data_IF_460881360852
#
_entry.id   IF_460881360852
#
_cell.length_a   1.000
_cell.length_b   1.000
_cell.length_c   1.000
_cell.angle_alpha   90.00
_cell.angle_beta   90.00
_cell.angle_gamma   90.00
#
_symmetry.space_group_name_H-M   'P 1'
#
loop_
_entity.id
_entity.type
_entity.pdbx_description
1 polymer ?
#
# COMPACT_ATOMS: atom_id res chain seq x y z
N UNK A 1 -21.93 1.09 -8.50
CA UNK A 1 -22.98 0.79 -9.33
C UNK A 1 -22.70 -0.01 -10.54
N UNK A 2 -23.65 -1.07 -10.60
CA UNK A 2 -23.11 -1.74 -11.99
C UNK A 2 -23.20 -1.02 -12.79
N UNK A 3 -23.80 -0.26 -13.18
CA UNK A 3 -24.11 0.87 -14.41
C UNK A 3 -22.77 1.24 -14.97
N UNK A 4 -22.31 2.10 -14.04
CA UNK A 4 -20.65 2.55 -13.87
C UNK A 4 -19.70 1.33 -14.62
N UNK A 5 -19.56 0.20 -14.20
CA UNK A 5 -18.91 -0.76 -15.18
C UNK A 5 -19.21 -1.39 -16.28
N UNK A 6 -20.39 -1.37 -16.54
CA UNK A 6 -20.93 -1.80 -17.67
C UNK A 6 -20.48 -0.61 -18.83
N UNK A 7 -20.67 0.85 -18.45
CA UNK A 7 -20.22 1.60 -19.38
C UNK A 7 -18.29 1.51 -19.25
N UNK A 8 -17.91 1.14 -18.84
CA UNK A 8 -16.22 0.61 -19.23
C UNK A 8 -16.16 0.31 -20.15
N UNK A 9 -17.04 -1.00 -20.13
CA UNK A 9 -16.77 -2.40 -21.39
C UNK A 9 -17.46 -1.10 -23.03
N UNK A 10 -17.48 -0.29 -23.13
CA UNK A 10 -17.80 0.77 -24.26
C UNK A 10 -16.88 1.85 -24.74
N UNK A 11 -15.74 1.94 -23.82
CA UNK A 11 -14.97 2.95 -23.64
C UNK A 11 -14.19 2.65 -24.92
N UNK A 12 -14.30 4.13 -25.74
CA UNK A 12 -12.87 4.50 -27.05
C UNK A 12 -12.22 5.17 -26.50
N UNK A 13 -10.39 4.72 -26.52
CA UNK A 13 -9.66 5.98 -26.19
C UNK A 13 -8.25 5.23 -26.26
N UNK A 14 -7.40 5.64 -26.54
CA UNK A 14 -5.90 5.52 -26.74
C UNK A 14 -5.21 4.61 -25.55
N UNK A 15 -5.39 5.31 -24.61
CA UNK A 15 -4.70 4.88 -23.35
C UNK A 15 -6.05 5.09 -22.57
N UNK A 16 -6.50 3.75 -21.55
CA UNK A 16 -6.92 3.60 -20.02
C UNK A 16 -6.39 3.79 -18.83
N UNK A 17 -6.01 4.32 -18.13
CA UNK A 17 -5.28 4.49 -16.95
C UNK A 17 -6.26 3.96 -15.20
N UNK A 18 -5.82 3.54 -14.84
CA UNK A 18 -6.42 2.35 -13.98
C UNK A 18 -5.67 2.67 -12.62
N UNK A 19 -5.81 2.35 -11.35
CA UNK A 19 -5.26 2.53 -10.25
C UNK A 19 -5.85 0.99 -10.04
N UNK A 20 -7.25 0.71 -9.81
CA UNK A 20 -7.80 -0.46 -9.51
C UNK A 20 -7.38 -1.51 -10.44
N UNK A 21 -6.79 -2.70 -9.70
CA UNK A 21 -6.20 -4.12 -10.19
C UNK A 21 -7.12 -4.78 -10.98
N UNK A 22 -7.49 -5.87 -11.46
CA UNK A 22 -8.26 -7.12 -11.78
C UNK A 22 -9.59 -6.64 -13.19
N UNK A 23 -8.79 -5.85 -13.72
CA UNK A 23 -9.34 -6.28 -15.62
C UNK A 23 -9.42 -7.58 -15.66
N UNK A 24 -10.63 -7.35 -16.29
CA UNK A 24 -11.09 -9.09 -16.83
C UNK A 24 -11.35 -10.23 -16.12
N UNK A 25 -11.13 -10.21 -14.59
CA UNK A 25 -10.57 -10.48 -13.69
C UNK A 25 -12.15 -10.05 -12.36
N UNK A 26 -12.23 -9.00 -12.34
CA UNK A 26 -12.73 -8.41 -11.18
C UNK A 26 -14.36 -8.06 -12.07
N UNK A 27 -14.58 -6.79 -11.72
CA UNK A 27 -15.79 -6.06 -11.87
C UNK A 27 -15.58 -5.32 -13.54
N UNK A 28 -14.10 -4.91 -13.59
CA UNK A 28 -14.03 -4.32 -14.85
C UNK A 28 -13.82 -4.96 -15.97
N UNK A 29 -14.26 -4.57 -17.20
CA UNK A 29 -14.37 -5.99 -18.42
C UNK A 29 -13.35 -4.93 -19.56
N UNK A 30 -12.43 -5.48 -19.82
CA UNK A 30 -11.74 -4.70 -21.60
C UNK A 30 -12.94 -4.55 -22.49
N UNK A 31 -12.67 -2.99 -23.31
CA UNK A 31 -13.50 -2.52 -24.14
C UNK A 31 -12.57 -2.64 -25.31
N UNK A 32 -13.21 -3.36 -26.16
CA UNK A 32 -12.24 -3.37 -27.56
C UNK A 32 -11.86 -2.55 -28.40
N UNK A 33 -13.03 -1.03 -27.84
CA UNK A 33 -12.09 0.22 -28.31
C UNK A 33 -10.92 0.90 -27.82
N UNK A 34 -10.59 0.20 -26.74
CA UNK A 34 -9.49 0.74 -25.62
C UNK A 34 -8.21 0.58 -26.59
N UNK A 35 -7.04 1.27 -26.70
CA UNK A 35 -5.83 0.75 -27.62
C UNK A 35 -4.52 0.36 -26.57
N UNK A 36 -4.39 0.36 -25.38
CA UNK A 36 -3.78 0.22 -24.22
C UNK A 36 -4.65 0.33 -22.54
N UNK A 37 -4.11 -0.20 -21.75
CA UNK A 37 -4.63 -0.58 -20.41
C UNK A 37 -3.50 -0.40 -19.89
N UNK A 38 -2.94 0.91 -18.82
CA UNK A 38 -2.18 1.08 -18.28
C UNK A 38 -2.77 0.91 -16.55
N UNK A 39 -1.75 0.13 -15.69
CA UNK A 39 -2.31 0.42 -14.65
C UNK A 39 -1.17 0.95 -13.96
N UNK A 40 -1.24 2.34 -12.84
CA UNK A 40 -1.09 2.96 -12.27
C UNK A 40 -0.95 2.55 -10.58
N UNK A 41 0.74 2.22 -10.38
CA UNK A 41 0.17 1.82 -9.06
C UNK A 41 0.10 2.74 -7.26
N UNK A 42 -0.88 2.38 -6.69
CA UNK A 42 -1.18 3.03 -5.68
C UNK A 42 -0.63 2.93 -4.46
N UNK A 43 0.16 1.91 -4.06
CA UNK A 43 1.04 1.35 -3.25
C UNK A 43 2.76 0.88 -3.35
N UNK A 44 3.02 1.30 -2.37
CA UNK A 44 4.85 1.07 -2.96
C UNK A 44 5.28 -0.72 -2.75
N UNK A 45 4.50 -1.04 -1.58
CA UNK A 45 4.73 -2.49 -1.45
C UNK A 45 4.21 -3.45 -2.50
N UNK A 46 5.12 -5.05 -2.65
CA UNK A 46 4.68 -5.77 -3.64
C UNK A 46 3.29 -6.60 -4.24
N UNK A 47 3.20 -7.16 -4.89
CA UNK A 47 2.21 -7.58 -5.90
C UNK A 47 1.69 -8.40 -4.58
N UNK A 48 2.57 -9.38 -4.03
CA UNK A 48 1.76 -10.49 -3.33
C UNK A 48 0.49 -10.47 -2.54
N UNK A 49 -0.11 -9.17 -1.99
CA UNK A 49 -1.62 -8.69 -1.60
C UNK A 49 -2.42 -8.80 -2.33
N UNK A 50 -2.18 -8.64 -3.79
CA UNK A 50 -3.23 -8.35 -4.37
C UNK A 50 -3.95 -9.79 -5.10
N UNK A 51 -5.18 -9.79 -5.26
CA UNK A 51 -6.15 -11.04 -5.63
C UNK A 51 -5.08 -11.61 -6.48
N UNK A 52 -5.44 -12.91 -7.28
CA UNK A 52 -4.70 -13.60 -8.55
C UNK A 52 -5.33 -12.69 -9.61
N UNK A 53 -4.33 -12.83 -10.60
CA UNK A 53 -4.35 -11.87 -11.88
C UNK A 53 -4.86 -11.09 -12.03
N UNK A 54 -4.52 -10.28 -10.88
CA UNK A 54 -4.80 -8.87 -10.99
C UNK A 54 -4.23 -8.06 -12.03
N UNK A 55 -2.64 -8.68 -12.25
CA UNK A 55 -2.52 -7.78 -13.83
C UNK A 55 -2.26 -8.15 -14.75
N UNK A 56 -2.54 -9.34 -15.14
CA UNK A 56 -2.72 -10.17 -16.14
C UNK A 56 -2.68 -9.53 -17.48
N UNK A 57 -4.23 -9.09 -17.52
CA UNK A 57 -4.90 -8.17 -18.50
C UNK A 57 -4.72 -6.85 -18.89
N UNK A 58 -3.17 -6.57 -17.85
CA UNK A 58 -3.05 -4.97 -18.57
C UNK A 58 -2.01 -5.18 -19.38
N UNK A 59 -1.43 -4.22 -20.15
CA UNK A 59 -0.81 -4.26 -21.12
C UNK A 59 1.01 -3.59 -20.75
N UNK A 60 0.16 -2.22 -19.63
CA UNK A 60 1.54 -1.87 -18.86
C UNK A 60 1.05 -1.85 -17.13
N UNK A 61 2.30 -1.58 -16.35
CA UNK A 61 2.08 -1.53 -15.28
C UNK A 61 3.29 -0.95 -15.01
N UNK A 62 2.58 0.48 -14.07
CA UNK A 62 3.78 1.14 -13.54
C UNK A 62 4.07 1.25 -12.16
N UNK A 63 5.65 0.63 -11.93
CA UNK A 63 6.18 0.30 -10.96
C UNK A 63 6.24 1.24 -9.91
N UNK A 64 6.37 1.03 -8.42
CA UNK A 64 6.76 2.02 -7.73
C UNK A 64 8.30 1.52 -7.37
N UNK A 65 8.81 0.43 -8.01
CA UNK A 65 10.02 -0.09 -7.80
C UNK A 65 10.24 -1.23 -7.86
N UNK A 66 11.93 -2.05 -8.19
CA UNK A 66 12.19 -3.09 -8.91
C UNK A 66 11.31 -4.27 -8.37
N UNK A 67 10.77 -4.18 -6.78
CA UNK A 67 10.26 -5.60 -6.25
C UNK A 67 8.80 -5.54 -6.96
N UNK A 68 8.01 -4.78 -7.40
CA UNK A 68 7.23 -4.96 -8.48
C UNK A 68 7.43 -5.62 -9.48
N UNK A 69 8.55 -5.13 -10.02
CA UNK A 69 8.77 -5.42 -11.52
C UNK A 69 9.60 -6.94 -11.51
N UNK A 70 10.06 -7.60 -10.20
CA UNK A 70 10.45 -8.82 -9.87
C UNK A 70 9.50 -10.10 -10.10
N UNK A 71 8.59 -9.49 -9.15
CA UNK A 71 7.63 -10.41 -8.74
C UNK A 71 6.56 -10.23 -10.05
N UNK A 72 5.77 -9.29 -10.99
CA UNK A 72 5.67 -9.23 -12.47
C UNK A 72 5.97 -9.91 -13.33
N UNK A 73 7.10 -10.41 -13.41
CA UNK A 73 8.25 -10.76 -14.45
C UNK A 73 7.87 -12.56 -13.98
N UNK A 74 8.40 -12.77 -12.57
CA UNK A 74 7.73 -14.09 -12.48
C UNK A 74 6.45 -14.56 -12.73
N UNK A 75 5.52 -14.06 -12.29
CA UNK A 75 4.18 -14.35 -12.56
C UNK A 75 3.96 -14.19 -14.37
N UNK A 76 4.52 -13.58 -15.45
CA UNK A 76 4.26 -13.63 -16.62
C UNK A 76 5.21 -14.81 -16.51
N UNK A 77 6.32 -15.63 -16.71
CA UNK A 77 7.38 -16.66 -16.70
C UNK A 77 6.27 -18.06 -16.62
N UNK A 78 5.59 -17.64 -15.07
CA UNK A 78 4.76 -19.09 -14.59
C UNK A 78 3.70 -19.55 -15.41
N UNK A 79 2.71 -18.27 -15.95
CA UNK A 79 1.53 -18.00 -16.09
C UNK A 79 2.08 -18.26 -17.97
N UNK A 80 2.76 -17.62 -18.62
CA UNK A 80 3.01 -17.89 -20.19
C UNK A 80 2.38 -16.85 -20.52
N UNK A 81 2.13 -15.48 -20.18
CA UNK A 81 1.25 -14.51 -20.48
C UNK A 81 2.03 -13.46 -20.91
N UNK A 82 1.86 -12.72 -22.16
CA UNK A 82 2.17 -11.80 -22.60
C UNK A 82 3.09 -10.68 -22.21
N UNK A 83 4.59 -10.73 -22.46
CA UNK A 83 5.01 -9.51 -21.03
C UNK A 83 4.56 -7.75 -21.46
N UNK A 84 4.34 -7.19 -20.28
CA UNK A 84 4.17 -6.09 -19.86
C UNK A 84 5.13 -5.72 -20.17
N UNK A 85 4.62 -3.57 -20.77
CA UNK A 85 5.69 -2.51 -19.98
C UNK A 85 6.14 -2.39 -18.87
N UNK A 86 6.69 -2.39 -17.99
CA UNK A 86 7.04 -2.43 -16.76
C UNK A 86 8.03 -1.26 -16.01
N UNK A 87 7.77 0.05 -16.59
CA UNK A 87 8.70 0.81 -16.01
C UNK A 87 9.03 1.51 -14.62
N UNK A 88 9.67 1.70 -14.29
CA UNK A 88 9.73 1.99 -12.59
C UNK A 88 9.28 3.89 -12.63
N UNK A 89 8.37 3.95 -12.44
CA UNK A 89 8.33 5.27 -12.04
C UNK A 89 7.95 5.91 -10.80
N UNK A 90 7.43 4.90 -9.76
CA UNK A 90 7.41 5.73 -8.55
C UNK A 90 5.83 5.51 -8.03
N UNK A 91 5.44 6.12 -6.50
CA UNK A 91 3.75 5.91 -6.70
C UNK A 91 3.20 7.52 -5.98
N UNK A 92 2.54 7.59 -7.31
CA UNK A 92 1.81 8.91 -7.26
C UNK A 92 1.38 9.53 -6.55
N UNK A 93 0.15 8.46 -5.08
CA UNK A 93 -0.52 8.75 -4.18
C UNK A 93 0.73 9.26 -3.03
N UNK A 94 2.11 9.29 -3.11
CA UNK A 94 3.02 9.24 -2.09
C UNK A 94 3.39 10.88 -2.23
N UNK A 95 3.03 11.17 -3.62
CA UNK A 95 3.80 12.75 -4.01
C UNK A 95 2.75 13.69 -3.27
N UNK A 96 1.64 13.57 -2.98
CA UNK A 96 0.63 14.20 -1.81
C UNK A 96 0.89 14.42 -0.52
N UNK A 97 1.31 12.95 0.41
CA UNK A 97 1.51 12.98 1.52
C UNK A 97 3.08 13.07 1.56
N UNK A 98 4.12 13.33 0.80
CA UNK A 98 5.03 14.03 0.89
C UNK A 98 4.85 15.70 1.17
N UNK A 99 4.27 16.60 -0.12
CA UNK A 99 4.17 17.54 0.10
C UNK A 99 3.30 18.01 1.35
N UNK A 100 2.68 17.51 1.83
CA UNK A 100 1.59 17.45 3.39
C UNK A 100 2.82 17.53 4.44
N UNK A 101 3.68 16.56 3.57
CA UNK A 101 4.69 16.01 5.50
C UNK A 101 5.60 17.18 5.67
N UNK A 102 5.71 17.83 4.63
CA UNK A 102 6.79 19.08 4.57
C UNK A 102 6.23 19.95 5.41
N UNK A 103 4.93 19.92 5.09
CA UNK A 103 4.36 21.18 6.06
C UNK A 103 4.34 21.21 7.18
N UNK A 104 4.20 19.82 8.02
CA UNK A 104 3.85 19.07 8.79
C UNK A 104 4.35 19.70 10.34
N UNK A 105 3.45 19.63 11.60
CA UNK A 105 4.63 20.33 12.61
C UNK A 105 5.58 19.03 13.36
N UNK A 106 6.48 19.18 13.99
CA UNK A 106 6.90 17.61 14.65
C UNK A 106 6.25 16.94 15.52
N UNK A 107 5.99 15.68 15.65
CA UNK A 107 5.55 14.62 16.07
C UNK A 107 4.91 15.07 17.44
N UNK A 108 4.08 14.44 17.90
CA UNK A 108 3.77 14.87 19.67
C UNK A 108 4.89 13.66 20.54
N UNK A 109 5.11 14.31 21.22
CA UNK A 109 5.90 13.11 22.53
C UNK A 109 5.42 12.07 23.18
N UNK A 110 5.85 10.92 23.00
CA UNK A 110 4.98 9.75 23.54
C UNK A 110 3.75 9.68 22.73
N UNK A 111 3.34 9.77 21.65
CA UNK A 111 2.52 9.49 20.91
C UNK A 111 2.54 8.10 20.35
N UNK A 112 2.31 6.96 19.95
CA UNK A 112 1.99 5.75 19.57
C UNK A 112 0.12 5.88 18.65
N UNK A 113 0.72 5.53 17.37
CA UNK A 113 -0.52 5.13 16.49
C UNK A 113 -0.52 4.26 16.25
N UNK A 114 -1.40 3.04 16.54
CA UNK A 114 -2.17 1.40 15.99
C UNK A 114 -3.12 1.63 14.78
N UNK A 115 -2.23 1.30 14.04
CA UNK A 115 -3.36 1.07 12.77
C UNK A 115 -3.22 0.21 11.97
N UNK A 116 -4.03 -0.60 12.49
CA UNK A 116 -3.73 -2.13 11.81
C UNK A 116 -4.95 -2.65 10.61
N UNK A 117 -4.47 -3.41 9.71
CA UNK A 117 -5.54 -4.12 8.57
C UNK A 117 -7.02 -4.53 9.06
N UNK A 118 -7.89 -4.47 8.76
CA UNK A 118 -9.00 -5.14 8.84
C UNK A 118 -9.02 -6.90 8.35
N UNK A 119 -10.60 -7.75 9.37
CA UNK A 119 -10.23 -8.90 8.55
C UNK A 119 -9.71 -9.69 9.79
N UNK A 120 -10.49 -11.21 9.64
CA UNK A 120 -9.61 -12.37 10.17
C UNK A 120 -8.35 -12.46 10.90
N UNK A 121 -7.51 -11.65 10.03
CA UNK A 121 -5.80 -12.08 10.37
C UNK A 121 -5.67 -10.24 10.88
N UNK A 122 -6.24 -9.50 11.12
CA UNK A 122 -6.16 -8.12 11.32
C UNK A 122 -5.79 -8.36 12.73
N UNK A 123 -4.79 -7.38 13.31
CA UNK A 123 -4.54 -6.97 14.92
C UNK A 123 -5.34 -7.09 15.53
N UNK A 124 -6.49 -6.41 15.88
CA UNK A 124 -7.34 -5.89 16.33
C UNK A 124 -8.42 -6.81 16.83
N UNK A 125 -8.42 -7.84 15.61
CA UNK A 125 -9.33 -9.50 15.61
C UNK A 125 -8.56 -10.43 16.26
N UNK A 126 -7.17 -10.29 16.43
CA UNK A 126 -6.62 -11.36 16.84
C UNK A 126 -6.10 -10.94 18.24
N UNK A 127 -6.11 -9.62 18.93
CA UNK A 127 -5.88 -9.29 20.14
C UNK A 127 -6.35 -8.68 20.95
N UNK A 128 -7.91 -7.76 19.90
CA UNK A 128 -8.82 -7.36 20.66
C UNK A 128 -7.88 -5.85 21.23
N UNK A 129 -8.73 -5.55 22.61
CA UNK A 129 -7.72 -4.21 23.31
C UNK A 129 -6.49 -4.38 24.15
N UNK A 130 -6.19 -5.57 23.40
CA UNK A 130 -4.65 -5.67 24.24
C UNK A 130 -3.09 -4.60 24.22
N UNK A 131 -3.23 -4.76 22.69
CA UNK A 131 -2.03 -3.91 22.59
C UNK A 131 -2.42 -2.12 22.99
N UNK A 132 -3.66 -1.76 22.57
CA UNK A 132 -3.96 -0.38 23.31
C UNK A 132 -3.78 -0.37 24.51
N UNK A 133 -4.38 -1.14 25.36
CA UNK A 133 -4.37 -0.90 26.68
C UNK A 133 -3.07 -1.27 27.41
N UNK A 134 -2.30 -2.43 26.55
CA UNK A 134 -0.58 -1.93 27.60
C UNK A 134 -0.06 -0.89 27.20
N UNK A 135 -0.16 -0.56 25.65
CA UNK A 135 0.30 1.33 25.30
C UNK A 135 -0.40 2.37 26.32
N UNK A 136 -0.95 2.48 26.44
CA UNK A 136 -2.01 3.35 27.54
C UNK A 136 -1.60 3.20 28.69
N UNK A 137 -1.68 2.29 29.34
CA UNK A 137 -1.15 1.58 30.80
C UNK A 137 0.26 1.68 30.68
N UNK A 138 1.35 1.91 29.72
CA UNK A 138 2.58 2.33 30.05
C UNK A 138 3.14 3.81 29.81
N UNK A 139 1.55 4.89 29.75
CA UNK A 139 1.75 6.24 29.77
C UNK A 139 1.55 6.79 28.38
N UNK A 140 1.56 5.71 27.08
CA UNK A 140 1.78 6.68 26.11
C UNK A 140 0.64 7.44 25.52
N UNK A 141 0.38 8.42 24.81
CA UNK A 141 -1.10 8.95 23.94
C UNK A 141 -1.00 8.02 22.64
N UNK A 142 -2.34 6.95 22.92
CA UNK A 142 -2.42 6.32 22.09
C UNK A 142 -3.08 6.51 20.69
N UNK A 143 -3.02 6.49 19.14
CA UNK A 143 -3.85 7.08 18.48
C UNK A 143 -4.18 5.67 17.66
N UNK A 144 -5.53 5.15 18.31
CA UNK A 144 -5.87 3.99 17.41
C UNK A 144 -7.31 4.47 16.31
N UNK A 145 -6.45 3.76 15.12
CA UNK A 145 -6.76 4.25 13.75
C UNK A 145 -7.35 3.01 13.24
N UNK A 146 -8.23 2.08 13.32
CA UNK A 146 -8.73 0.83 12.55
C UNK A 146 -9.02 1.33 11.32
N UNK A 147 -8.90 0.10 10.50
CA UNK A 147 -8.94 0.16 8.96
C UNK A 147 -10.46 1.03 9.02
N UNK A 148 -11.45 2.01 7.94
CA UNK A 148 -12.21 1.68 7.67
C UNK A 148 -13.53 0.61 7.46
N UNK A 149 -13.07 -0.29 6.68
CA UNK A 149 -13.21 -1.09 6.62
C UNK A 149 -14.22 -2.36 7.40
N UNK A 150 -13.09 -1.86 8.91
CA UNK A 150 -13.66 -2.62 9.96
C UNK A 150 -14.70 -2.14 10.66
N UNK A 151 -15.26 -0.80 10.42
CA UNK A 151 -16.75 -0.18 11.46
C UNK A 151 -17.59 -0.81 10.59
N UNK A 152 -16.88 -1.60 9.00
CA UNK A 152 -18.43 -1.79 8.44
C UNK A 152 -18.74 -3.47 8.12
N UNK A 153 -17.67 -4.58 8.48
CA UNK A 153 -17.17 -5.76 8.07
C UNK A 153 -17.47 -6.35 9.66
N UNK A 154 -16.73 -5.63 10.53
CA UNK A 154 -16.36 -6.32 11.87
C UNK A 154 -17.10 -4.85 13.14
N UNK A 155 -18.24 -4.91 13.34
CA UNK A 155 -19.17 -3.53 13.84
C UNK A 155 -19.03 -4.18 15.41
N UNK A 156 -19.42 -5.09 15.45
CA UNK A 156 -19.45 -5.96 16.57
C UNK A 156 -17.84 -6.02 17.35
N UNK A 157 -16.79 -6.08 17.08
CA UNK A 157 -15.64 -5.94 17.27
C UNK A 157 -15.52 -4.21 17.83
N UNK A 158 -16.03 -3.56 16.61
CA UNK A 158 -14.98 -2.48 17.24
C UNK A 158 -16.44 -1.53 18.25
N UNK A 159 -17.52 -1.97 18.51
CA UNK A 159 -18.16 -1.62 19.47
C UNK A 159 -17.40 -2.60 20.99
N UNK A 160 -17.07 -3.22 20.89
CA UNK A 160 -16.68 -4.19 22.16
C UNK A 160 -15.25 -3.40 22.95
N UNK A 161 -14.35 -3.05 21.66
CA UNK A 161 -12.83 -2.21 21.54
C UNK A 161 -13.56 -0.34 22.12
N UNK A 162 -14.50 0.18 21.83
CA UNK A 162 -15.37 1.53 22.10
C UNK A 162 -15.17 0.99 23.53
N UNK A 163 -16.22 0.48 24.07
CA UNK A 163 -16.39 -0.07 25.82
C UNK A 163 -15.12 -0.61 26.19
N UNK A 164 -14.74 -1.57 25.93
CA UNK A 164 -13.16 -1.90 26.50
C UNK A 164 -12.05 -1.02 27.02
N UNK A 165 -11.99 0.19 25.96
CA UNK A 165 -10.84 1.27 25.95
C UNK A 165 -11.73 2.56 26.63
N UNK A 166 -13.12 2.92 26.61
CA UNK A 166 -13.54 3.56 27.36
C UNK A 166 -12.86 4.26 28.48
N UNK A 167 -12.11 3.60 29.65
CA UNK A 167 -11.68 3.97 30.58
C UNK A 167 -10.24 4.64 30.30
N UNK A 168 -9.81 4.96 29.45
CA UNK A 168 -8.51 4.86 29.19
C UNK A 168 -8.48 6.70 27.94
N UNK A 169 -8.23 7.67 29.38
CA UNK A 169 -8.58 9.23 28.59
C UNK A 169 -7.02 9.53 27.83
N UNK A 170 -6.47 8.89 27.71
CA UNK A 170 -4.78 8.72 26.65
C UNK A 170 -5.23 8.16 25.20
N UNK A 171 -6.10 7.76 25.42
CA UNK A 171 -7.18 6.60 23.84
C UNK A 171 -7.74 7.55 23.09
N UNK A 172 -7.25 7.86 21.71
CA UNK A 172 -8.05 9.04 21.03
C UNK A 172 -7.96 7.62 19.85
N UNK A 173 -9.62 7.76 19.31
CA UNK A 173 -10.04 7.36 18.13
C UNK A 173 -10.35 8.34 16.96
N UNK A 174 -9.26 7.80 15.51
CA UNK A 174 -9.35 8.20 14.65
C UNK A 174 -10.53 7.22 13.54
N UNK A 175 -11.52 8.06 13.59
CA UNK A 175 -11.82 7.47 12.04
C UNK A 175 -12.21 8.64 10.77
N UNK A 176 -11.38 9.52 10.58
CA UNK A 176 -11.68 10.25 9.70
C UNK A 176 -10.83 9.34 8.78
N UNK A 177 -11.52 9.39 7.17
CA UNK A 177 -11.10 8.82 5.57
C UNK A 177 -9.62 9.32 5.71
N UNK A 178 -9.48 10.14 5.66
CA UNK A 178 -8.14 10.61 5.55
C UNK A 178 -7.29 10.78 6.92
N UNK A 179 -5.88 9.84 6.71
CA UNK A 179 -5.26 9.53 8.22
C UNK A 179 -4.17 10.55 8.44
N UNK A 180 -4.01 11.20 7.30
CA UNK A 180 -2.87 12.04 7.54
C UNK A 180 -2.37 12.54 8.51
N UNK A 181 -3.61 13.17 9.34
CA UNK A 181 -3.46 14.47 10.80
C UNK A 181 -2.29 13.15 11.90
N UNK A 182 -3.68 12.07 11.53
CA UNK A 182 -3.47 11.06 12.89
C UNK A 182 -1.63 10.64 12.85
N UNK A 183 -1.23 9.95 11.39
CA UNK A 183 0.08 9.49 10.79
C UNK A 183 1.34 10.82 11.43
N UNK A 184 1.10 12.03 10.96
CA UNK A 184 2.34 12.82 11.03
C UNK A 184 2.44 13.17 12.29
N UNK A 185 1.44 12.79 13.58
CA UNK A 185 1.40 13.50 15.13
C UNK A 185 2.35 12.61 15.92
N UNK A 186 2.22 10.59 14.98
CA UNK A 186 2.61 10.05 15.85
C UNK A 186 4.21 10.03 15.70
N UNK A 187 4.90 9.58 16.98
CA UNK A 187 6.56 9.31 16.95
C UNK A 187 6.60 7.69 16.24
N UNK A 188 5.71 6.91 16.56
CA UNK A 188 6.16 5.55 16.09
C UNK A 188 4.33 4.68 15.80
N UNK A 189 4.32 3.96 14.44
CA UNK A 189 3.25 2.58 14.36
C UNK A 189 3.61 1.70 14.73
N UNK A 190 2.49 1.24 15.71
CA UNK A 190 1.55 -0.27 15.80
C UNK A 190 0.90 -0.84 14.87
N UNK A 191 1.55 -1.59 14.03
CA UNK A 191 0.67 -1.95 12.90
C UNK A 191 0.57 -3.58 12.95
N UNK A 192 -0.40 -4.22 11.81
CA UNK A 192 0.17 -5.62 11.74
C UNK A 192 0.74 -5.88 9.96
N UNK A 193 0.55 -6.58 9.02
CA UNK A 193 0.95 -6.29 7.40
C UNK A 193 0.44 -5.42 6.97
N UNK A 194 -0.04 -4.04 7.12
CA UNK A 194 -0.28 -3.66 6.06
C UNK A 194 0.17 -2.18 4.85
N UNK A 195 0.10 -1.64 4.24
CA UNK A 195 0.59 -0.92 3.10
C UNK A 195 1.03 0.66 4.10
N UNK A 196 -0.09 1.08 4.94
CA UNK A 196 0.13 2.22 5.59
C UNK A 196 1.53 2.22 6.15
N UNK A 197 2.25 0.83 6.93
CA UNK A 197 3.55 0.73 7.54
C UNK A 197 4.39 1.60 6.53
N UNK A 198 4.66 1.22 5.27
CA UNK A 198 5.46 1.76 4.40
C UNK A 198 4.99 3.59 4.14
N UNK A 199 3.74 3.45 4.19
CA UNK A 199 3.38 4.98 3.76
C UNK A 199 4.03 5.90 5.04
N UNK A 200 3.74 5.22 6.53
CA UNK A 200 4.16 6.57 7.66
C UNK A 200 5.62 5.96 7.90
N UNK A 201 6.15 4.76 7.49
CA UNK A 201 7.52 4.99 7.70
C UNK A 201 8.67 5.63 6.50
N UNK A 202 8.18 6.00 5.17
CA UNK A 202 8.45 6.25 4.43
C UNK A 202 8.58 7.86 3.55
N UNK A 203 7.16 8.32 4.02
CA UNK A 203 7.26 9.53 4.45
C UNK A 203 7.68 10.12 5.64
N UNK A 204 7.55 9.49 6.72
CA UNK A 204 7.73 10.87 8.03
C UNK A 204 8.92 9.97 8.94
N UNK A 205 9.70 8.97 8.33
CA UNK A 205 11.26 8.29 8.41
C UNK A 205 11.14 7.99 10.33
N UNK A 206 9.85 7.40 10.16
CA UNK A 206 9.39 7.00 11.68
C UNK A 206 9.63 5.48 11.69
N UNK A 207 9.95 4.95 13.32
CA UNK A 207 10.08 3.79 13.61
C UNK A 207 8.68 3.05 13.33
N UNK A 208 8.02 1.66 12.63
CA UNK A 208 7.28 0.94 13.05
C UNK A 208 7.55 -0.61 13.70
N UNK A 209 6.30 -1.01 14.39
CA UNK A 209 6.58 -2.24 15.26
C UNK A 209 5.37 -2.84 14.48
N UNK A 210 5.70 -4.10 13.87
CA UNK A 210 4.78 -4.77 12.97
C UNK A 210 4.64 -6.20 13.77
N UNK A 211 3.07 -6.44 14.08
CA UNK A 211 2.91 -7.19 15.15
C UNK A 211 2.00 -8.37 14.43
N UNK A 212 2.51 -10.00 13.49
CA UNK A 212 2.07 -10.89 13.55
C UNK A 212 2.41 -12.21 12.38
N UNK A 213 2.12 -13.03 12.02
CA UNK A 213 2.50 -14.18 11.29
C UNK A 213 3.05 -13.89 9.76
N UNK A 214 1.93 -12.72 9.17
CA UNK A 214 2.89 -12.70 7.53
C UNK A 214 1.24 -12.24 7.37
N UNK A 215 0.93 -12.33 5.49
CA UNK A 215 0.41 -12.20 4.60
C UNK A 215 -0.26 -13.29 4.16
N UNK A 216 -1.79 -13.47 4.32
CA UNK A 216 -2.53 -14.54 3.69
C UNK A 216 -1.74 -14.94 2.05
N UNK A 217 -1.90 -16.42 1.85
CA UNK A 217 -1.16 -16.45 0.16
C UNK A 217 -2.28 -17.05 -0.32
N UNK A 218 -3.09 -18.00 0.06
CA UNK A 218 -4.57 -18.12 -0.60
C UNK A 218 -5.13 -17.41 -1.18
N UNK A 219 -5.10 -17.63 -2.30
CA UNK A 219 -6.45 -16.33 -3.27
C UNK A 219 -5.88 -15.60 -3.85
N UNK A 220 -4.49 -15.19 -3.37
CA UNK A 220 -3.12 -13.80 -3.62
C UNK A 220 -2.64 -14.39 -4.61
N UNK A 221 -1.37 -13.13 -5.29
CA UNK A 221 -0.63 -13.63 -6.12
C UNK A 221 0.58 -14.21 -5.39
N UNK A 222 0.74 -13.81 -4.16
CA UNK A 222 1.27 -14.49 -3.37
C UNK A 222 1.51 -16.24 -3.42
N UNK A 223 0.44 -17.04 -3.73
CA UNK A 223 0.46 -18.04 -3.83
C UNK A 223 1.62 -18.70 -4.76
N UNK A 224 1.46 -17.90 -5.79
CA UNK A 224 2.40 -18.22 -7.22
C UNK A 224 3.58 -17.53 -7.16
N UNK A 225 4.02 -16.66 -6.49
CA UNK A 225 5.13 -16.54 -6.47
C UNK A 225 6.43 -16.86 -6.05
N UNK A 226 7.44 -16.97 -6.28
CA UNK A 226 7.93 -17.99 -6.16
C UNK A 226 9.02 -17.67 -4.55
N UNK A 227 9.21 -16.37 -4.74
CA UNK A 227 10.07 -15.82 -3.83
C UNK A 227 9.08 -14.64 -2.45
N UNK A 228 9.58 -14.31 -1.64
CA UNK A 228 9.17 -13.76 -0.16
C UNK A 228 8.88 -12.47 -0.54
N UNK A 229 7.95 -11.69 -0.53
CA UNK A 229 7.93 -9.95 -1.26
C UNK A 229 8.68 -9.41 0.06
N UNK A 230 9.52 -8.31 -0.81
CA UNK A 230 10.68 -7.64 -0.11
C UNK A 230 10.03 -6.98 1.31
N UNK A 231 9.01 -6.48 1.17
CA UNK A 231 8.38 -6.35 2.03
C UNK A 231 8.52 -6.96 3.58
N UNK A 232 8.49 -8.26 3.59
CA UNK A 232 8.99 -9.22 4.35
C UNK A 232 9.82 -9.01 5.30
N UNK A 233 11.37 -8.92 4.40
CA UNK A 233 12.55 -8.59 5.20
C UNK A 233 12.61 -7.25 5.57
N UNK A 234 11.62 -6.35 5.08
CA UNK A 234 12.08 -5.07 5.50
C UNK A 234 11.69 -4.90 6.74
N UNK A 235 10.50 -5.27 7.37
CA UNK A 235 9.83 -5.29 8.99
C UNK A 235 10.71 -5.23 9.71
N UNK A 236 11.96 -5.94 9.95
CA UNK A 236 13.12 -5.59 10.59
C UNK A 236 13.92 -4.44 10.37
N UNK A 237 13.91 -3.96 9.31
CA UNK A 237 14.65 -2.80 9.33
C UNK A 237 14.04 -1.26 8.96
N UNK A 238 12.90 -1.38 9.22
CA UNK A 238 11.57 -0.58 9.70
C UNK A 238 11.48 -0.30 10.98
N UNK A 239 11.90 -1.31 11.76
CA UNK A 239 11.66 -1.16 13.39
C UNK A 239 12.12 -2.63 14.07
N UNK A 240 10.81 -2.82 14.13
CA UNK A 240 10.63 -4.55 15.11
C UNK A 240 9.55 -5.39 14.53
N UNK A 241 9.87 -6.92 14.22
CA UNK A 241 8.37 -7.63 14.55
C UNK A 241 8.21 -8.68 15.58
N UNK A 242 7.05 -8.49 16.16
CA UNK A 242 6.83 -9.21 17.04
C UNK A 242 5.38 -10.79 16.39
N UNK A 243 6.00 -11.70 16.81
CA UNK A 243 5.77 -12.47 16.00
C UNK A 243 4.03 -13.13 16.96
N UNK A 244 3.55 -13.62 16.68
CA UNK A 244 2.11 -14.31 17.36
C UNK A 244 2.80 -15.17 18.95
N UNK A 245 2.05 -14.86 19.79
CA UNK A 245 2.59 -15.29 21.33
C UNK A 245 3.27 -13.82 21.64
N UNK A 246 4.55 -13.43 21.15
CA UNK A 246 4.99 -12.22 22.33
C UNK A 246 4.63 -10.92 22.12
N UNK A 247 3.49 -10.38 21.59
CA UNK A 247 2.56 -9.41 21.81
C UNK A 247 2.43 -9.03 23.18
N UNK A 248 2.93 -9.54 24.52
CA UNK A 248 3.18 -8.81 25.91
C UNK A 248 4.66 -7.81 25.34
N UNK A 249 5.21 -7.98 24.46
CA UNK A 249 7.09 -7.53 24.73
C UNK A 249 6.76 -6.18 23.91
N UNK A 250 5.80 -5.47 22.97
CA UNK A 250 5.30 -4.45 22.78
C UNK A 250 5.42 -2.78 23.38
N UNK A 251 5.37 -2.56 24.83
CA UNK A 251 5.94 -1.94 25.29
C UNK A 251 7.20 -1.50 25.30
N UNK A 252 8.44 -2.61 25.25
CA UNK A 252 9.53 -2.58 25.55
C UNK A 252 9.98 -2.76 23.99
N UNK A 253 9.75 -2.96 23.26
CA UNK A 253 9.99 -2.31 21.83
C UNK A 253 9.87 -1.29 21.77
N UNK A 254 8.49 -1.03 21.91
CA UNK A 254 8.38 0.36 21.68
C UNK A 254 9.72 1.50 22.17
N UNK A 255 9.96 1.27 23.74
CA UNK A 255 10.70 2.09 24.31
C UNK A 255 11.69 1.93 23.65
N UNK A 256 12.34 1.22 22.79
CA UNK A 256 13.39 0.81 22.73
C UNK A 256 13.80 1.55 20.85
N UNK A 257 12.64 1.49 20.41
CA UNK A 257 12.60 2.16 19.11
C UNK A 257 12.86 3.23 19.45
N UNK A 258 11.89 4.17 20.53
CA UNK A 258 11.84 5.41 20.20
C UNK A 258 13.07 5.90 21.11
N UNK A 259 14.20 5.40 21.51
CA UNK A 259 15.12 5.50 22.13
C UNK A 259 16.61 5.40 21.03
N UNK A 260 16.00 4.55 19.91
CA UNK A 260 16.79 4.39 18.74
C UNK A 260 17.15 5.58 17.57
N UNK A 261 16.13 6.56 17.84
CA UNK A 261 16.29 8.27 17.27
C UNK A 261 17.17 8.06 15.77
N UNK A 262 17.54 9.20 15.74
CA UNK A 262 18.58 9.09 13.80
C UNK A 262 18.92 7.49 13.38
N UNK A 263 19.55 6.79 14.17
CA UNK A 263 19.52 5.54 13.48
C UNK A 263 18.69 4.44 12.76
N UNK A 264 17.42 4.42 13.34
CA UNK A 264 16.25 4.27 13.11
C UNK A 264 16.48 4.59 11.34
N UNK A 265 16.04 6.21 11.61
CA UNK A 265 15.92 6.85 10.59
C UNK A 265 16.67 6.78 9.32
N UNK A 266 18.25 6.87 9.70
CA UNK A 266 19.10 6.41 8.36
C UNK A 266 18.56 4.85 7.11
N UNK A 267 18.13 4.03 8.48
CA UNK A 267 17.99 3.09 8.05
C UNK A 267 16.47 2.62 7.25
N UNK A 268 15.82 3.30 7.38
CA UNK A 268 14.53 3.34 6.72
C UNK A 268 14.86 4.09 5.52
N UNK A 269 15.03 5.20 5.71
CA UNK A 269 15.94 6.43 4.22
C UNK A 269 16.51 5.50 3.27
N UNK A 270 17.37 4.43 3.69
CA UNK A 270 18.30 3.33 2.69
C UNK A 270 17.48 2.74 2.05
N UNK A 271 16.54 1.68 2.79
CA UNK A 271 15.49 1.14 2.56
C UNK A 271 14.29 1.81 1.39
N UNK A 272 14.03 2.81 2.04
CA UNK A 272 13.21 3.52 0.83
C UNK A 272 13.36 3.92 -0.29
N UNK A 273 15.07 4.10 -0.54
CA UNK A 273 15.79 4.52 -1.60
C UNK A 273 15.81 3.26 -2.72
N UNK A 274 16.29 2.09 -1.49
CA UNK A 274 16.43 0.94 -2.63
C UNK A 274 15.00 0.41 -3.40
N UNK A 275 14.53 0.07 -2.57
CA UNK A 275 12.45 0.16 -3.35
C UNK A 275 11.68 1.04 -4.05
N UNK A 276 11.95 2.56 -3.53
CA UNK A 276 11.08 3.33 -4.14
C UNK A 276 11.68 4.20 -5.37
N UNK A 277 11.34 4.47 -6.33
CA UNK A 277 12.35 5.43 -7.29
C UNK A 277 11.28 6.64 -7.56
N UNK A 278 11.36 7.44 -7.44
CA UNK A 278 10.67 8.87 -7.65
C UNK A 278 10.29 9.49 -6.55
N UNK A 279 10.36 8.84 -5.77
CA UNK A 279 9.77 8.89 -3.98
C UNK A 279 9.27 10.20 -4.11
N UNK A 280 8.04 10.90 -3.50
CA UNK A 280 7.26 12.14 -3.63
C UNK A 280 7.33 13.27 -4.92
N UNK A 281 7.90 12.41 -6.02
CA UNK A 281 7.95 12.93 -7.27
C UNK A 281 7.49 12.17 -8.62
N UNK A 282 6.69 11.25 -8.50
CA UNK A 282 6.49 10.25 -9.34
C UNK A 282 5.26 11.05 -9.99
N UNK A 283 4.62 11.53 -9.89
CA UNK A 283 3.08 12.34 -11.10
C UNK A 283 3.91 12.86 -12.42
N UNK A 284 4.91 13.18 -12.21
CA UNK A 284 5.52 14.25 -13.65
C UNK A 284 6.41 13.15 -14.68
N UNK A 285 6.81 12.16 -14.20
CA UNK A 285 7.21 11.02 -14.71
C UNK A 285 6.30 10.01 -15.36
N UNK A 286 5.16 9.82 -14.37
CA UNK A 286 4.49 8.87 -14.98
C UNK A 286 3.55 9.80 -16.33
N UNK A 287 3.01 11.12 -16.12
CA UNK A 287 2.46 11.55 -16.76
C UNK A 287 3.16 12.22 -18.17
N UNK A 288 4.07 12.25 -18.31
CA UNK A 288 5.13 11.94 -19.51
C UNK A 288 5.06 10.63 -20.01
N UNK A 289 5.22 9.81 -19.55
CA UNK A 289 5.47 8.10 -19.88
C UNK A 289 3.99 8.22 -20.71
N UNK A 290 3.04 8.46 -20.32
CA UNK A 290 1.35 8.65 -20.61
C UNK A 290 1.22 9.32 -21.91
N UNK A 291 1.68 10.62 -21.93
CA UNK A 291 1.90 11.08 -22.92
C UNK A 291 2.54 10.53 -24.18
N UNK A 292 3.52 10.07 -24.02
CA UNK A 292 4.43 9.46 -24.89
C UNK A 292 4.13 8.05 -25.44
N UNK A 293 3.31 7.47 -24.68
CA UNK A 293 2.04 6.02 -24.89
C UNK A 293 1.29 6.52 -25.74
N UNK A 294 0.78 7.44 -25.84
CA UNK A 294 -0.63 8.40 -26.58
C UNK A 294 -0.01 8.67 -27.96
N UNK A 295 0.84 9.36 -27.69
CA UNK A 295 1.43 9.66 -29.12
C UNK A 295 2.36 8.69 -30.32
N UNK A 296 2.84 7.27 -29.75
CA UNK A 296 2.98 5.89 -30.19
C UNK A 296 1.90 5.52 -30.80
N UNK A 297 1.09 5.18 -30.10
CA UNK A 297 -0.46 4.79 -31.12
C UNK A 297 -0.76 5.47 -31.64
N UNK A 298 -0.77 6.87 -31.91
CA UNK A 298 -1.16 8.01 -33.13
C UNK A 298 -0.95 7.37 -34.35
N UNK A 299 0.94 7.61 -34.11
CA UNK A 299 1.63 7.53 -34.78
C UNK A 299 1.49 6.17 -36.00
N UNK A 300 1.21 4.91 -34.96
CA UNK A 300 0.73 3.54 -35.67
C UNK A 300 -0.15 3.28 -35.99
N UNK A 301 -1.11 4.23 -36.01
CA UNK A 301 -2.29 4.32 -35.94
C UNK A 301 -2.51 4.80 -37.85
N UNK A 302 -1.64 5.95 -37.86
CA UNK A 302 -1.34 6.97 -39.28
C UNK A 302 -0.61 5.77 -40.18
N UNK A 303 0.21 4.98 -39.48
CA UNK A 303 1.17 4.39 -40.36
C UNK A 303 0.52 3.12 -41.46
N UNK A 304 -0.61 1.91 -40.26
CA UNK A 304 -1.27 1.44 -40.71
C UNK A 304 -2.49 1.81 -41.56
N UNK A 305 -2.69 2.80 -41.58
CA UNK A 305 -3.86 3.59 -42.50
C UNK A 305 -3.00 4.18 -44.20
N UNK A 306 -2.20 4.38 -43.92
CA UNK A 306 -0.89 4.09 -44.95
C UNK A 306 -0.90 3.13 -45.90
N UNK A 307 -0.63 2.01 -45.05
CA UNK A 307 -0.40 0.59 -45.70
C UNK A 307 -1.17 -0.04 -46.32
N UNK A 308 -2.37 0.19 -46.10
CA UNK A 308 -4.09 -0.21 -46.29
C UNK A 308 -4.29 0.75 -47.27
N UNK A 309 -3.46 1.91 -48.24
CA UNK A 309 -4.15 2.32 -49.04
C UNK A 309 -2.74 2.88 -50.47
N UNK A 310 -2.22 1.71 -50.22
CA UNK A 310 -1.42 1.08 -51.37
C UNK A 310 -1.92 -0.16 -51.75
N UNK A 311 -2.20 0.03 -53.27
CA UNK A 311 -2.47 -0.98 -53.55
C UNK A 311 -2.00 -2.33 -53.69
#
# INVERSE_FOLDING_TARGET
SNTAYTALGFLQTKVFVLTTPGIDVLQIRRSPGVGRYVHVVHAVGDIHTYKLFSFDYYDAVYCAGPGQVKSLRALESLRGTRPKELPQLGCPYLDGLVERARKAAPPEEGTVIVAPTWGRNGLLTRTGAMIPKMLAQAGFRVILRPHPQSFVSEPELMEQLAQELSPFDNIEWDRHPDGFASLSRAQLMVSDISGVIFDFAFVFLRPVVSVGAGPLKDGFEAWEIPHEAWEMSALDTLGKRILPGDEKTVVDVVRFLLASGERAREKILALREQNVVNFGDAGMPIAKALVAEVERLKTQSTRKAQTKKEP
#
